data_IF_892015909641
#
_entry.id   IF_892015909641
#
_cell.length_a   1.000
_cell.length_b   1.000
_cell.length_c   1.000
_cell.angle_alpha   90.00
_cell.angle_beta   90.00
_cell.angle_gamma   90.00
#
_symmetry.space_group_name_H-M   'P 1'
#
loop_
_entity.id
_entity.type
_entity.pdbx_description
1 polymer ?
#
# COMPACT_ATOMS: atom_id res chain seq x y z
N UNK A 1 -59.47 29.75 17.59
CA UNK A 1 -58.39 29.31 16.08
C UNK A 1 -57.18 29.31 16.09
N UNK A 2 -56.58 29.86 17.50
CA UNK A 2 -55.00 30.20 16.74
C UNK A 2 -54.20 28.84 17.70
N UNK A 3 -54.85 28.39 18.52
CA UNK A 3 -54.13 27.80 19.56
C UNK A 3 -53.41 26.25 18.88
N UNK A 4 -54.03 26.04 18.39
CA UNK A 4 -54.10 24.59 17.52
C UNK A 4 -53.05 24.41 16.55
N UNK A 5 -52.75 25.97 15.76
CA UNK A 5 -52.01 26.07 14.91
C UNK A 5 -50.61 26.48 15.42
N UNK A 6 -50.51 27.10 16.12
CA UNK A 6 -49.17 27.38 17.01
C UNK A 6 -48.08 26.15 17.46
N UNK A 7 -49.30 25.32 18.21
CA UNK A 7 -48.61 23.83 18.67
C UNK A 7 -48.42 22.88 17.10
N UNK A 8 -48.99 22.93 16.73
CA UNK A 8 -48.85 21.97 15.54
C UNK A 8 -47.27 22.97 14.76
N UNK A 9 -46.75 24.10 14.43
CA UNK A 9 -45.91 24.72 14.04
C UNK A 9 -44.61 24.41 15.15
N UNK A 10 -45.24 24.66 16.69
CA UNK A 10 -43.57 24.32 17.13
C UNK A 10 -42.87 22.62 17.45
N UNK A 11 -44.19 21.89 17.12
CA UNK A 11 -44.22 20.38 17.11
C UNK A 11 -43.16 19.85 16.03
N UNK A 12 -43.76 20.91 14.54
CA UNK A 12 -42.85 20.10 13.52
C UNK A 12 -41.66 20.88 13.04
N UNK A 13 -41.06 22.31 14.13
CA UNK A 13 -39.86 22.86 14.20
C UNK A 13 -39.25 21.67 15.06
N UNK A 14 -39.66 21.22 16.27
CA UNK A 14 -38.85 20.53 16.88
C UNK A 14 -38.40 19.19 16.07
N UNK A 15 -39.06 18.74 15.42
CA UNK A 15 -39.17 17.28 14.27
C UNK A 15 -37.98 17.87 13.27
N UNK A 16 -37.87 19.06 12.58
CA UNK A 16 -36.92 19.70 11.76
C UNK A 16 -35.35 19.37 12.59
N UNK A 17 -35.50 20.15 13.47
CA UNK A 17 -34.13 20.20 13.91
C UNK A 17 -33.68 19.12 14.84
N UNK A 18 -34.57 17.95 14.83
CA UNK A 18 -34.32 16.65 15.04
C UNK A 18 -33.54 16.01 13.96
N UNK A 19 -34.26 15.68 12.90
CA UNK A 19 -33.72 15.29 11.62
C UNK A 19 -32.27 16.06 11.01
N UNK A 20 -32.22 17.05 11.18
CA UNK A 20 -30.98 18.03 10.99
C UNK A 20 -29.94 17.32 11.49
N UNK A 21 -30.13 17.33 12.91
CA UNK A 21 -29.03 17.34 14.06
C UNK A 21 -28.75 15.64 13.53
N UNK A 22 -29.66 14.19 13.39
CA UNK A 22 -29.31 13.35 13.15
C UNK A 22 -28.56 13.27 11.74
N UNK A 23 -28.97 13.92 10.38
CA UNK A 23 -28.42 13.45 9.33
C UNK A 23 -26.54 14.58 9.44
N UNK A 24 -26.54 15.69 10.11
CA UNK A 24 -25.80 16.11 10.16
C UNK A 24 -24.41 15.29 11.01
N UNK A 25 -24.59 14.42 11.86
CA UNK A 25 -24.20 13.70 12.98
C UNK A 25 -23.72 12.44 11.74
N UNK A 26 -25.00 11.86 11.46
CA UNK A 26 -24.47 10.65 10.58
C UNK A 26 -23.54 11.14 9.47
N UNK A 27 -23.90 12.17 8.48
CA UNK A 27 -23.12 12.37 7.36
C UNK A 27 -21.55 12.76 7.84
N UNK A 28 -21.28 13.09 8.95
CA UNK A 28 -20.19 13.44 9.83
C UNK A 28 -19.22 12.52 10.10
N UNK A 29 -19.96 11.63 10.61
CA UNK A 29 -19.56 10.39 10.92
C UNK A 29 -19.01 9.47 9.47
N UNK A 30 -19.97 9.41 8.75
CA UNK A 30 -19.76 8.48 7.44
C UNK A 30 -18.55 8.96 6.92
N UNK A 31 -18.06 10.32 6.37
CA UNK A 31 -17.18 10.69 6.02
C UNK A 31 -15.71 10.35 6.34
N UNK A 32 -15.82 10.42 8.16
CA UNK A 32 -14.77 10.56 8.37
C UNK A 32 -14.19 9.08 8.78
N UNK A 33 -15.20 7.87 8.86
CA UNK A 33 -14.96 6.34 8.66
C UNK A 33 -14.51 6.16 7.06
N UNK A 34 -15.23 6.68 6.23
CA UNK A 34 -14.76 6.59 4.76
C UNK A 34 -13.15 6.73 4.91
N UNK A 35 -12.84 7.98 5.40
CA UNK A 35 -11.32 8.81 5.50
C UNK A 35 -10.24 8.00 5.71
N UNK A 36 -11.17 6.95 7.75
CA UNK A 36 -9.85 6.43 7.87
C UNK A 36 -9.87 4.71 7.52
N UNK A 37 -10.87 4.14 6.86
CA UNK A 37 -10.21 3.00 5.85
C UNK A 37 -9.60 3.24 4.59
N UNK A 38 -9.84 4.61 4.29
CA UNK A 38 -8.83 4.89 3.35
C UNK A 38 -6.88 5.41 4.08
N UNK A 39 -6.93 5.93 5.05
CA UNK A 39 -5.86 6.30 5.40
C UNK A 39 -5.15 4.55 6.10
N UNK A 40 -6.39 4.08 6.76
CA UNK A 40 -5.93 2.32 7.38
C UNK A 40 -5.56 1.92 5.79
N UNK A 41 -5.67 1.69 4.96
CA UNK A 41 -5.43 1.30 3.58
C UNK A 41 -3.82 1.93 2.99
N UNK A 42 -3.93 3.11 2.79
CA UNK A 42 -2.79 3.83 2.76
C UNK A 42 -1.39 3.37 3.59
N UNK A 43 -1.45 3.06 5.10
CA UNK A 43 -0.83 2.46 6.14
C UNK A 43 -0.55 1.17 5.82
N UNK A 44 -1.42 0.17 4.92
CA UNK A 44 -1.42 -0.95 5.25
C UNK A 44 -0.14 -1.82 4.26
N UNK A 45 0.24 -0.83 2.84
CA UNK A 45 0.90 -1.55 1.96
C UNK A 45 2.21 -1.67 2.37
N UNK A 46 2.38 -3.24 1.98
CA UNK A 46 3.80 -3.94 2.33
C UNK A 46 3.52 -4.60 3.27
N UNK A 47 2.54 -4.46 4.22
CA UNK A 47 2.87 -5.21 5.49
C UNK A 47 1.92 -6.89 5.38
N UNK A 48 1.41 -6.98 4.29
CA UNK A 48 0.86 -8.38 4.22
C UNK A 48 1.44 -9.80 4.09
N UNK A 49 3.39 -9.28 3.91
CA UNK A 49 4.09 -10.42 3.46
C UNK A 49 5.04 -10.72 4.96
N UNK A 50 4.72 -12.17 5.31
CA UNK A 50 4.65 -12.72 6.44
C UNK A 50 6.38 -12.33 7.08
N UNK A 51 7.45 -11.47 6.44
CA UNK A 51 8.77 -11.21 6.72
C UNK A 51 8.58 -9.91 6.44
N UNK A 52 7.48 -8.91 6.40
CA UNK A 52 7.78 -7.63 5.93
C UNK A 52 8.72 -6.79 6.53
N UNK A 53 8.74 -6.89 7.73
CA UNK A 53 9.79 -6.35 9.14
C UNK A 53 10.72 -6.42 8.56
N UNK A 54 12.01 -7.63 8.07
CA UNK A 54 12.88 -8.34 7.75
C UNK A 54 13.22 -8.11 6.40
N UNK A 55 12.58 -7.62 5.57
CA UNK A 55 12.82 -7.30 4.26
C UNK A 55 12.99 -5.82 4.11
N UNK A 56 14.13 -5.70 3.17
CA UNK A 56 14.67 -4.22 2.68
C UNK A 56 14.68 -4.22 1.06
N UNK A 57 14.81 -3.05 0.49
CA UNK A 57 15.31 -2.76 -0.64
C UNK A 57 16.30 -2.12 -0.66
N UNK A 58 17.75 -2.45 -1.22
CA UNK A 58 18.74 -2.11 -1.77
C UNK A 58 18.44 -0.89 -2.82
N UNK A 59 19.07 0.65 -2.46
CA UNK A 59 18.98 1.68 -3.41
C UNK A 59 20.49 2.76 -3.07
N UNK A 60 20.49 2.75 -4.55
CA UNK A 60 22.38 3.85 -4.56
C UNK A 60 21.68 5.27 -4.52
N UNK A 61 22.47 6.10 -3.64
CA UNK A 61 22.66 7.25 -3.23
C UNK A 61 24.07 7.92 -4.18
N UNK A 62 23.94 7.98 -5.47
CA UNK A 62 25.09 8.99 -5.79
C UNK A 62 24.73 10.39 -5.31
N UNK A 63 25.63 11.39 -4.99
CA UNK A 63 25.82 12.64 -5.03
C UNK A 63 26.68 13.15 -6.29
N UNK A 64 26.37 13.30 -7.05
CA UNK A 64 27.66 13.85 -8.07
C UNK A 64 27.69 15.74 -8.40
N UNK A 65 28.77 16.56 -8.30
CA UNK A 65 28.70 17.57 -8.21
C UNK A 65 27.67 18.22 -7.40
N UNK A 66 27.35 18.16 -6.25
CA UNK A 66 26.54 18.66 -5.51
C UNK A 66 24.46 18.23 -5.87
N UNK A 67 24.31 17.72 -6.90
CA UNK A 67 23.36 16.83 -7.37
C UNK A 67 23.20 15.58 -6.67
N UNK A 68 22.30 15.20 -5.83
CA UNK A 68 21.96 14.02 -5.01
C UNK A 68 20.68 13.27 -6.33
N UNK A 69 20.55 12.57 -6.37
CA UNK A 69 19.60 11.01 -7.28
C UNK A 69 19.97 9.80 -6.60
N UNK A 70 18.93 9.23 -5.66
CA UNK A 70 18.81 8.34 -5.32
C UNK A 70 17.83 7.37 -6.39
N UNK A 71 18.94 6.49 -6.55
CA UNK A 71 17.91 5.44 -7.43
C UNK A 71 17.77 4.05 -7.07
N UNK A 72 16.92 3.33 -7.11
CA UNK A 72 16.07 2.20 -6.33
C UNK A 72 16.72 1.08 -7.37
N UNK A 73 17.59 1.01 -8.65
CA UNK A 73 18.18 0.01 -9.11
C UNK A 73 19.33 -0.22 -8.95
N UNK A 74 19.92 -1.38 -9.02
CA UNK A 74 21.20 -2.19 -8.38
C UNK A 74 21.50 -3.03 -9.80
N UNK A 75 23.28 -3.32 -9.19
CA UNK A 75 23.55 -4.06 -10.31
C UNK A 75 23.07 -5.27 -9.71
N UNK A 76 23.26 -6.16 -11.04
CA UNK A 76 23.54 -7.96 -10.87
C UNK A 76 24.00 -8.61 -10.19
N UNK A 77 25.43 -8.29 -9.98
CA UNK A 77 26.09 -9.02 -8.36
C UNK A 77 25.72 -9.04 -7.03
N UNK A 78 25.09 -7.37 -6.82
CA UNK A 78 24.75 -7.25 -5.55
C UNK A 78 23.52 -8.64 -4.98
N UNK A 79 22.78 -9.06 -5.61
CA UNK A 79 21.51 -9.95 -5.51
C UNK A 79 22.81 -11.31 -5.21
N UNK A 80 23.78 -11.96 -5.79
CA UNK A 80 24.41 -12.79 -6.44
C UNK A 80 25.60 -13.66 -5.03
N UNK A 81 26.18 -12.49 -5.01
CA UNK A 81 27.60 -13.07 -4.38
C UNK A 81 27.67 -12.61 -3.15
N UNK A 82 28.12 -11.17 -3.02
CA UNK A 82 28.48 -10.26 -1.73
C UNK A 82 27.38 -9.94 -0.34
N UNK A 83 26.09 -9.94 -0.91
CA UNK A 83 25.21 -9.83 0.29
C UNK A 83 24.98 -11.01 0.93
N UNK A 84 24.81 -12.30 0.19
CA UNK A 84 24.99 -13.41 1.02
C UNK A 84 26.35 -13.84 1.62
N UNK A 85 27.39 -12.92 1.60
CA UNK A 85 28.58 -13.40 2.17
C UNK A 85 28.22 -13.04 4.01
N UNK A 86 27.34 -11.64 4.10
CA UNK A 86 27.05 -11.38 5.08
C UNK A 86 26.28 -11.75 6.13
N UNK A 87 27.06 -12.51 7.39
CA UNK A 87 25.88 -13.50 8.30
C UNK A 87 24.82 -12.95 8.64
N UNK A 88 24.52 -11.60 8.91
CA UNK A 88 23.52 -10.74 9.01
C UNK A 88 22.32 -11.40 7.97
N UNK A 89 22.60 -11.73 6.74
CA UNK A 89 21.31 -11.86 5.80
C UNK A 89 20.96 -13.23 5.49
N UNK A 90 19.98 -13.49 5.57
CA UNK A 90 19.41 -15.04 5.28
C UNK A 90 18.82 -15.17 3.61
N UNK A 91 18.48 -14.29 2.77
CA UNK A 91 18.63 -14.30 1.83
C UNK A 91 18.30 -13.00 0.89
N UNK A 92 18.42 -12.64 -0.51
CA UNK A 92 18.13 -11.64 -1.33
C UNK A 92 17.44 -12.45 -2.80
N UNK A 93 17.01 -11.49 -3.02
CA UNK A 93 16.25 -11.59 -4.54
C UNK A 93 16.17 -10.38 -5.73
N UNK A 94 16.36 -10.73 -6.95
CA UNK A 94 16.44 -9.57 -7.45
C UNK A 94 15.35 -9.82 -8.58
N UNK A 95 14.62 -8.74 -8.90
CA UNK A 95 13.06 -8.23 -9.71
C UNK A 95 14.43 -7.08 -10.78
N UNK A 96 14.19 -7.77 -12.41
CA UNK A 96 14.00 -6.82 -13.24
C UNK A 96 12.98 -6.53 -14.33
N UNK A 97 12.87 -5.59 -14.46
CA UNK A 97 11.58 -5.26 -15.76
C UNK A 97 11.70 -5.54 -17.22
N UNK A 98 10.87 -6.45 -17.46
CA UNK A 98 11.14 -6.83 -18.87
C UNK A 98 10.56 -6.19 -20.04
N UNK A 99 9.83 -5.36 -19.36
CA UNK A 99 8.91 -4.50 -20.22
C UNK A 99 7.90 -4.79 -21.00
N UNK A 100 7.45 -4.52 -22.16
CA UNK A 100 6.05 -4.35 -23.05
C UNK A 100 6.36 -5.68 -23.90
N UNK A 101 5.58 -6.85 -23.93
CA UNK A 101 5.78 -7.99 -24.93
C UNK A 101 4.34 -8.05 -25.23
N UNK A 102 4.17 -8.87 -26.55
CA UNK A 102 3.34 -9.68 -27.47
C UNK A 102 3.55 -11.13 -27.10
N UNK A 103 2.31 -11.75 -26.07
CA UNK A 103 2.09 -13.11 -26.08
C UNK A 103 1.26 -13.39 -27.10
N UNK A 104 1.44 -14.86 -27.28
CA UNK A 104 0.49 -15.77 -28.20
C UNK A 104 0.29 -17.20 -27.86
N UNK A 105 -1.07 -17.41 -27.20
CA UNK A 105 -1.23 -18.94 -27.52
C UNK A 105 -2.32 -19.30 -28.24
N UNK A 106 -2.12 -20.14 -28.99
CA UNK A 106 -3.33 -20.65 -29.85
C UNK A 106 -3.29 -19.03 -30.76
N UNK A 107 -4.82 -19.06 -31.06
CA UNK A 107 -5.21 -17.80 -31.74
C UNK A 107 -5.46 -16.47 -30.57
N UNK A 108 -4.65 -16.42 -29.45
CA UNK A 108 -4.97 -15.75 -29.05
C UNK A 108 -3.98 -15.20 -28.92
N UNK A 109 -3.65 -13.68 -28.59
CA UNK A 109 -2.82 -12.34 -28.57
C UNK A 109 -3.48 -11.34 -28.11
N UNK A 110 -1.97 -11.39 -26.89
CA UNK A 110 -2.89 -10.36 -26.23
C UNK A 110 -0.91 -9.22 -25.92
N UNK A 111 -1.09 -7.82 -25.52
CA UNK A 111 0.02 -7.11 -25.37
C UNK A 111 -0.16 -7.20 -23.88
N UNK A 112 1.35 -7.65 -23.06
CA UNK A 112 1.11 -7.60 -22.02
C UNK A 112 2.33 -6.18 -21.34
N UNK A 113 2.21 -5.85 -20.35
CA UNK A 113 2.61 -4.46 -20.18
C UNK A 113 3.52 -4.40 -18.69
N UNK A 114 3.36 -5.43 -17.71
CA UNK A 114 3.81 -5.73 -16.74
C UNK A 114 4.47 -7.39 -16.52
N UNK A 115 4.98 -7.20 -17.04
CA UNK A 115 6.52 -8.64 -17.63
C UNK A 115 7.47 -8.22 -16.63
N UNK A 116 7.86 -8.80 -15.64
CA UNK A 116 8.93 -8.64 -15.09
C UNK A 116 9.60 -10.27 -14.89
N UNK A 117 11.08 -10.05 -14.56
CA UNK A 117 12.19 -11.27 -13.98
C UNK A 117 12.12 -11.04 -12.78
N UNK A 118 12.42 -12.50 -12.61
CA UNK A 118 13.13 -12.40 -10.44
C UNK A 118 13.73 -13.93 -10.65
N UNK A 119 14.41 -13.91 -9.51
CA UNK A 119 15.27 -14.94 -9.11
C UNK A 119 14.08 -15.93 -8.79
N UNK A 120 14.74 -17.45 -8.44
CA UNK A 120 14.01 -18.50 -8.22
C UNK A 120 13.63 -18.56 -7.13
N UNK A 121 14.05 -17.84 -5.99
CA UNK A 121 13.48 -17.63 -4.27
C UNK A 121 12.51 -16.47 -4.48
N UNK A 122 12.22 -15.67 -5.44
CA UNK A 122 11.03 -14.51 -4.74
C UNK A 122 9.89 -15.32 -4.33
N UNK A 123 9.29 -15.84 -4.49
CA UNK A 123 7.82 -16.33 -4.07
C UNK A 123 8.14 -16.50 -2.40
N UNK A 124 9.54 -17.12 -2.35
CA UNK A 124 9.54 -17.58 -0.74
C UNK A 124 10.13 -16.09 0.24
N UNK A 125 10.83 -15.31 -0.25
CA UNK A 125 11.13 -13.87 0.10
C UNK A 125 9.56 -13.64 0.45
N UNK A 126 8.64 -13.15 -0.51
CA UNK A 126 7.40 -12.26 -0.29
C UNK A 126 6.57 -13.57 -0.14
N UNK A 127 6.72 -14.44 0.19
CA UNK A 127 5.54 -15.62 0.82
C UNK A 127 4.38 -15.24 0.06
N UNK A 128 4.15 -15.18 -1.29
CA UNK A 128 3.46 -15.38 -2.07
C UNK A 128 2.67 -16.71 -2.13
N UNK A 129 1.69 -17.03 -2.22
CA UNK A 129 1.08 -18.51 -2.09
C UNK A 129 0.60 -18.85 -4.07
N UNK A 130 0.69 -19.69 -4.38
CA UNK A 130 1.00 -19.96 -5.65
C UNK A 130 -0.65 -21.16 -5.53
N UNK A 131 -1.80 -20.72 -6.35
CA UNK A 131 -2.68 -21.74 -6.91
C UNK A 131 -1.83 -23.17 -7.62
N UNK A 132 -1.53 -22.89 -8.48
CA UNK A 132 -0.63 -24.09 -9.24
C UNK A 132 0.57 -24.15 -9.29
N UNK A 133 1.52 -25.01 -9.13
CA UNK A 133 3.06 -24.85 -8.90
C UNK A 133 3.88 -24.93 -7.76
N UNK A 134 4.76 -25.18 -7.55
CA UNK A 134 5.49 -24.91 -6.11
C UNK A 134 6.76 -23.80 -6.56
N UNK A 135 6.22 -22.87 -5.48
CA UNK A 135 7.03 -21.61 -5.31
C UNK A 135 8.61 -21.89 -5.12
N UNK A 136 9.35 -23.02 -4.74
CA UNK A 136 10.52 -23.16 -4.67
C UNK A 136 10.99 -23.63 -6.40
N UNK A 137 9.97 -23.94 -6.91
CA UNK A 137 10.79 -24.29 -8.02
C UNK A 137 10.19 -23.86 -9.38
N UNK A 138 9.34 -23.22 -9.38
CA UNK A 138 8.51 -22.65 -10.57
C UNK A 138 9.72 -21.52 -11.54
N UNK A 139 10.58 -20.95 -10.79
CA UNK A 139 11.51 -20.09 -11.48
C UNK A 139 12.87 -19.98 -11.65
N UNK A 140 13.01 -21.54 -11.16
CA UNK A 140 14.32 -22.37 -11.42
C UNK A 140 15.00 -22.42 -12.91
N UNK A 141 14.27 -22.91 -13.53
CA UNK A 141 14.36 -23.29 -15.12
C UNK A 141 14.68 -21.99 -15.82
N UNK A 142 15.23 -22.16 -16.83
CA UNK A 142 15.12 -21.30 -18.16
C UNK A 142 13.51 -21.27 -18.84
N UNK A 143 13.31 -19.91 -19.11
CA UNK A 143 12.36 -19.73 -20.00
C UNK A 143 10.73 -20.44 -19.38
N UNK A 144 10.97 -20.55 -18.14
CA UNK A 144 9.52 -20.55 -17.34
C UNK A 144 9.16 -19.42 -17.06
N UNK A 145 7.61 -19.65 -16.87
CA UNK A 145 6.87 -18.34 -16.21
C UNK A 145 5.48 -18.86 -15.19
N UNK A 146 5.60 -17.55 -14.37
CA UNK A 146 4.73 -17.35 -13.58
C UNK A 146 3.26 -16.86 -13.70
N UNK A 147 1.98 -16.84 -13.83
CA UNK A 147 1.26 -16.06 -14.35
C UNK A 147 0.11 -15.90 -13.41
N UNK A 148 -0.58 -14.51 -13.36
CA UNK A 148 -1.63 -14.25 -12.16
C UNK A 148 -3.16 -15.16 -12.62
N UNK A 149 -3.81 -15.23 -11.74
CA UNK A 149 -4.72 -16.07 -12.26
C UNK A 149 -5.45 -15.07 -13.28
N UNK A 150 -5.68 -13.69 -13.36
CA UNK A 150 -6.40 -13.19 -14.16
C UNK A 150 -5.79 -13.28 -15.75
N UNK A 151 -4.33 -13.30 -15.75
CA UNK A 151 -3.84 -13.67 -16.92
C UNK A 151 -3.82 -14.41 -17.33
N UNK A 152 -3.68 -15.99 -16.51
CA UNK A 152 -3.98 -17.56 -16.75
C UNK A 152 -5.23 -17.68 -17.31
N UNK A 153 -6.57 -16.68 -16.56
CA UNK A 153 -7.92 -17.04 -17.36
C UNK A 153 -7.98 -16.12 -18.58
N UNK A 154 -7.20 -15.51 -18.98
CA UNK A 154 -7.43 -14.50 -20.35
C UNK A 154 -6.87 -15.46 -21.72
N UNK A 155 -5.71 -16.34 -20.96
CA UNK A 155 -5.23 -16.98 -22.14
C UNK A 155 -5.78 -18.32 -22.13
N UNK A 156 -6.15 -19.33 -21.25
CA UNK A 156 -6.19 -20.45 -21.38
C UNK A 156 -8.21 -20.19 -20.50
N UNK A 157 -8.60 -19.75 -20.23
CA UNK A 157 -9.83 -19.84 -20.02
C UNK A 157 -9.76 -20.18 -18.58
N UNK A 158 -11.14 -21.99 -18.60
CA UNK A 158 -10.70 -22.62 -17.64
C UNK A 158 -10.16 -23.71 -17.77
N UNK A 159 -8.83 -24.00 -19.10
CA UNK A 159 -8.02 -25.03 -18.83
C UNK A 159 -7.18 -24.82 -18.04
N UNK A 160 -6.54 -25.95 -17.62
CA UNK A 160 -5.44 -26.02 -16.74
C UNK A 160 -3.91 -25.30 -17.48
N UNK A 161 -3.68 -24.19 -16.99
CA UNK A 161 -2.17 -23.74 -18.01
C UNK A 161 -0.76 -23.62 -17.31
N UNK A 162 -0.97 -24.85 -16.67
CA UNK A 162 0.70 -25.60 -15.96
C UNK A 162 0.70 -26.60 -17.16
N UNK A 163 1.79 -26.30 -17.73
CA UNK A 163 3.23 -27.13 -18.40
C UNK A 163 2.39 -26.17 -20.20
N UNK A 164 1.64 -25.31 -20.07
CA UNK A 164 1.58 -25.33 -21.67
C UNK A 164 2.36 -23.92 -22.10
N UNK A 165 2.58 -23.79 -23.17
CA UNK A 165 3.60 -22.94 -24.12
C UNK A 165 3.02 -21.76 -24.35
N UNK A 166 3.52 -20.53 -24.47
CA UNK A 166 3.27 -19.31 -24.62
C UNK A 166 4.30 -18.58 -25.35
N UNK A 167 4.29 -18.12 -26.60
CA UNK A 167 5.38 -17.35 -27.68
C UNK A 167 5.03 -15.76 -27.61
N UNK A 168 6.73 -15.17 -27.19
CA UNK A 168 6.29 -14.06 -27.41
C UNK A 168 6.94 -13.59 -29.32
N UNK A 169 6.68 -12.39 -29.41
CA UNK A 169 6.84 -12.12 -30.35
C UNK A 169 8.00 -12.01 -31.14
N UNK A 170 9.20 -11.91 -29.75
CA UNK A 170 10.85 -11.98 -30.13
C UNK A 170 10.43 -13.75 -30.12
N UNK A 171 10.07 -14.44 -30.89
CA UNK A 171 10.07 -15.85 -31.07
C UNK A 171 10.44 -16.59 -29.92
N UNK A 172 10.45 -16.56 -28.60
CA UNK A 172 11.04 -16.84 -27.35
C UNK A 172 9.61 -18.06 -26.87
N UNK A 173 9.89 -19.06 -26.49
CA UNK A 173 8.84 -19.57 -26.02
C UNK A 173 8.81 -19.89 -24.77
N UNK A 174 7.65 -19.60 -23.57
CA UNK A 174 7.71 -20.03 -22.30
C UNK A 174 6.77 -20.85 -21.92
N UNK A 175 7.12 -21.70 -20.90
CA UNK A 175 6.53 -22.45 -20.66
C UNK A 175 5.48 -22.10 -19.08
N UNK A 176 4.22 -22.14 -18.72
CA UNK A 176 3.50 -21.60 -17.44
C UNK A 176 4.57 -22.91 -16.60
N UNK A 177 5.20 -22.38 -15.56
CA UNK A 177 5.18 -23.14 -14.42
C UNK A 177 4.31 -22.99 -13.49
N UNK A 178 3.67 -22.40 -13.35
CA UNK A 178 2.63 -21.27 -12.07
C UNK A 178 1.70 -20.74 -12.30
N UNK A 179 0.96 -20.88 -11.44
CA UNK A 179 -0.12 -19.59 -11.23
C UNK A 179 -0.45 -19.23 -9.98
N UNK A 180 -0.53 -17.73 -9.58
CA UNK A 180 -0.42 -17.05 -8.48
C UNK A 180 -1.88 -16.45 -8.30
N UNK A 181 -2.29 -16.25 -7.35
CA UNK A 181 -3.85 -15.66 -7.06
C UNK A 181 -3.70 -13.99 -7.65
N UNK A 182 -2.59 -13.84 -7.46
CA UNK A 182 -2.54 -12.04 -7.71
C UNK A 182 -1.72 -11.48 -6.51
N UNK A 183 -1.34 -10.30 -6.97
CA UNK A 183 -0.47 -9.50 -6.02
C UNK A 183 -1.47 -8.96 -5.11
N UNK A 184 -1.19 -8.90 -3.49
CA UNK A 184 -2.33 -8.13 -2.31
C UNK A 184 -2.69 -6.65 -3.13
N UNK A 185 -4.06 -6.11 -2.82
CA UNK A 185 -4.49 -4.50 -3.37
C UNK A 185 -3.85 -3.72 -2.94
N UNK A 186 -3.53 -3.69 -1.47
CA UNK A 186 -1.64 -3.24 -1.03
C UNK A 186 -0.67 -3.35 -1.10
N UNK A 187 -0.32 -3.71 -2.00
CA UNK A 187 0.98 -4.25 -2.29
C UNK A 187 1.77 -3.23 -3.05
N UNK A 188 3.13 -2.51 -2.86
CA UNK A 188 3.42 -1.54 -4.09
C UNK A 188 4.20 -2.21 -4.90
N UNK A 189 4.28 -3.57 -5.19
CA UNK A 189 4.88 -4.29 -6.28
C UNK A 189 3.84 -4.85 -6.97
N UNK A 190 3.24 -4.79 -8.13
CA UNK A 190 2.54 -5.37 -8.92
C UNK A 190 3.17 -5.82 -10.29
N UNK A 191 2.88 -7.11 -10.79
CA UNK A 191 2.78 -7.49 -11.50
C UNK A 191 1.80 -8.41 -12.48
N UNK A 192 1.96 -8.91 -13.74
CA UNK A 192 0.45 -9.51 -14.44
C UNK A 192 1.99 -11.26 -14.94
N UNK A 193 3.02 -11.20 -15.21
CA UNK A 193 3.89 -12.61 -15.18
C UNK A 193 5.36 -12.27 -15.04
N UNK A 194 5.63 -13.30 -14.33
CA UNK A 194 7.13 -12.92 -14.03
C UNK A 194 7.80 -14.37 -14.42
N UNK A 195 8.82 -14.07 -14.99
CA UNK A 195 9.50 -14.72 -15.93
C UNK A 195 11.09 -15.11 -15.32
N UNK A 196 11.58 -16.34 -15.05
CA UNK A 196 12.30 -17.43 -14.73
C UNK A 196 13.58 -16.21 -15.04
N UNK A 197 14.46 -15.50 -14.13
CA UNK A 197 16.19 -14.53 -14.50
C UNK A 197 16.71 -14.94 -14.89
N UNK A 198 16.65 -16.63 -14.82
CA UNK A 198 17.88 -17.70 -15.46
C UNK A 198 17.95 -17.97 -17.04
N UNK A 199 16.59 -17.11 -17.70
CA UNK A 199 16.08 -17.09 -19.18
C UNK A 199 17.39 -16.26 -19.34
N UNK A 200 17.71 -15.12 -18.91
CA UNK A 200 18.68 -14.61 -20.03
C UNK A 200 19.64 -14.15 -19.53
N UNK A 201 20.88 -14.82 -20.04
CA UNK A 201 22.67 -14.58 -19.16
C UNK A 201 23.09 -13.59 -18.99
N UNK A 202 22.36 -12.47 -19.80
CA UNK A 202 23.21 -11.13 -19.09
C UNK A 202 22.74 -10.78 -17.53
N UNK A 203 21.77 -12.05 -16.75
CA UNK A 203 21.28 -11.49 -15.55
C UNK A 203 22.22 -12.33 -14.66
N UNK A 204 23.70 -12.63 -15.33
CA UNK A 204 25.42 -13.20 -14.57
C UNK A 204 25.94 -12.49 -15.34
N UNK A 205 26.01 -10.70 -15.46
CA UNK A 205 26.79 -9.82 -15.80
C UNK A 205 27.49 -9.29 -14.40
N UNK A 206 28.68 -9.33 -14.31
CA UNK A 206 29.41 -9.23 -13.00
C UNK A 206 30.03 -7.71 -13.62
N UNK A 207 28.95 -6.92 -14.02
CA UNK A 207 29.63 -5.36 -13.86
C UNK A 207 28.92 -4.57 -12.62
N UNK A 208 29.50 -4.20 -11.98
CA UNK A 208 28.68 -3.22 -11.03
C UNK A 208 27.88 -2.30 -11.24
N UNK A 209 28.16 -1.59 -12.46
CA UNK A 209 28.17 -0.17 -12.97
C UNK A 209 26.99 -0.48 -13.85
N UNK A 210 26.36 -1.63 -14.25
CA UNK A 210 24.96 -1.59 -14.68
C UNK A 210 23.94 -1.83 -13.86
N UNK A 211 22.94 -1.06 -13.54
CA UNK A 211 22.17 -0.96 -12.77
C UNK A 211 20.83 -1.38 -13.16
N UNK A 212 20.77 -2.65 -13.97
CA UNK A 212 19.17 -2.91 -14.17
C UNK A 212 18.38 -3.71 -13.44
N UNK A 213 18.38 -4.05 -12.03
CA UNK A 213 17.78 -4.95 -11.11
C UNK A 213 17.36 -4.04 -9.80
N UNK A 214 16.33 -3.79 -9.37
CA UNK A 214 15.73 -4.38 -7.92
C UNK A 214 16.03 -5.10 -7.21
N UNK A 215 17.37 -4.69 -6.47
CA UNK A 215 17.37 -5.81 -5.11
C UNK A 215 16.58 -5.64 -3.87
N UNK A 216 15.91 -6.82 -3.16
CA UNK A 216 15.84 -6.98 -1.62
C UNK A 216 16.17 -7.85 -0.78
N UNK A 217 16.58 -7.58 0.23
CA UNK A 217 17.66 -8.57 1.28
C UNK A 217 16.58 -8.55 2.38
N UNK A 218 16.84 -9.73 2.67
CA UNK A 218 15.84 -10.53 4.00
C UNK A 218 17.23 -10.73 4.88
N UNK A 219 16.69 -9.70 5.79
CA UNK A 219 18.22 -9.80 7.39
C UNK A 219 17.61 -10.60 8.04
N UNK A 220 17.95 -11.17 9.21
CA UNK A 220 17.50 -11.79 10.41
C UNK A 220 17.41 -10.77 11.27
N UNK A 221 16.46 -11.21 11.94
CA UNK A 221 15.21 -10.78 13.26
C UNK A 221 16.45 -10.30 13.96
N UNK A 222 15.89 -8.64 14.12
CA UNK A 222 16.96 -8.54 15.80
C UNK A 222 18.11 -7.55 14.95
N UNK A 223 18.27 -7.79 13.73
CA UNK A 223 19.55 -7.38 13.17
C UNK A 223 19.12 -5.93 13.06
N UNK A 224 20.32 -4.54 13.40
CA UNK A 224 20.33 -3.17 12.87
C UNK A 224 20.57 -3.03 11.23
N UNK A 225 19.81 -2.90 10.90
CA UNK A 225 20.00 -2.25 9.45
C UNK A 225 20.76 -1.08 9.25
N UNK A 226 20.92 -0.26 10.21
CA UNK A 226 21.93 0.95 9.83
C UNK A 226 23.55 0.48 10.13
N UNK A 227 23.84 -0.50 10.92
CA UNK A 227 25.15 -1.58 11.24
C UNK A 227 25.11 -1.92 10.20
N UNK A 228 24.41 -2.94 9.76
CA UNK A 228 24.63 -3.63 8.30
C UNK A 228 24.85 -3.06 7.13
N UNK A 229 24.33 -1.50 6.74
CA UNK A 229 24.41 -0.86 5.51
C UNK A 229 25.68 -0.28 6.15
N UNK A 230 25.94 -0.17 7.10
CA UNK A 230 27.48 0.63 6.96
C UNK A 230 28.60 -0.67 6.44
N UNK A 231 28.37 -1.87 6.82
CA UNK A 231 29.22 -2.86 6.35
C UNK A 231 28.72 -2.94 4.39
N UNK A 232 27.98 -2.62 4.03
CA UNK A 232 28.10 -2.64 2.59
C UNK A 232 28.60 -1.59 2.02
N UNK A 233 29.54 -0.64 2.37
CA UNK A 233 30.47 -0.46 2.22
C UNK A 233 31.61 -0.75 1.84
N UNK A 234 31.96 -1.68 2.16
CA UNK A 234 33.14 -2.82 1.56
C UNK A 234 32.86 -3.26 0.34
N UNK A 235 30.88 -3.25 -0.09
CA UNK A 235 31.19 -3.70 -1.17
C UNK A 235 31.41 -2.85 -2.32
N UNK A 236 31.16 -1.05 -2.25
CA UNK A 236 31.35 -0.08 -2.73
C UNK A 236 32.96 0.18 -2.79
N UNK A 237 33.68 -0.59 -2.00
CA UNK A 237 35.36 -0.08 -1.55
C UNK A 237 35.74 -0.89 -2.60
N UNK A 238 35.60 -2.56 -2.79
CA UNK A 238 36.29 -3.48 -3.07
C UNK A 238 35.30 -3.88 -4.73
N UNK A 239 34.31 -3.75 -5.02
CA UNK A 239 33.97 -4.07 -6.12
C UNK A 239 33.60 -3.04 -7.10
N UNK A 240 32.60 -1.88 -6.82
CA UNK A 240 32.42 -1.09 -7.49
C UNK A 240 33.50 0.29 -7.50
N UNK A 241 34.17 0.23 -6.47
CA UNK A 241 35.08 1.47 -6.75
C UNK A 241 36.32 1.32 -8.19
N UNK A 242 37.04 -0.21 -7.90
CA UNK A 242 37.99 -0.54 -9.38
C UNK A 242 37.49 -0.77 -10.85
N UNK A 243 35.97 -0.69 -10.28
CA UNK A 243 35.26 -1.25 -11.58
C UNK A 243 35.09 0.48 -12.32
N UNK A 244 34.70 1.30 -11.56
CA UNK A 244 34.32 2.78 -11.96
C UNK A 244 35.45 3.62 -12.03
N UNK A 245 36.72 2.92 -11.64
CA UNK A 245 38.38 2.96 -11.81
C UNK A 245 38.72 2.99 -13.44
N UNK A 246 38.34 2.10 -13.70
CA UNK A 246 38.99 1.27 -14.71
C UNK A 246 38.08 1.69 -15.98
N UNK A 247 36.56 2.00 -15.90
CA UNK A 247 35.84 2.46 -16.69
C UNK A 247 35.93 4.57 -16.50
N UNK A 248 36.11 4.93 -16.09
CA UNK A 248 36.72 6.29 -16.12
C UNK A 248 37.89 7.21 -15.84
N UNK A 249 39.15 6.38 -16.13
CA UNK A 249 40.38 6.63 -16.10
C UNK A 249 41.01 7.58 -15.33
N UNK A 250 39.89 7.56 -13.53
CA UNK A 250 40.73 8.22 -13.00
C UNK A 250 40.07 7.58 -11.12
N UNK A 251 40.97 7.67 -10.34
CA UNK A 251 40.71 6.49 -9.19
C UNK A 251 39.09 7.38 -8.27
N UNK A 252 38.89 6.50 -8.08
CA UNK A 252 37.59 6.52 -7.51
C UNK A 252 37.53 7.13 -6.24
N UNK A 253 38.67 7.05 -5.37
CA UNK A 253 38.86 7.84 -4.21
C UNK A 253 39.03 9.53 -4.99
N UNK A 254 39.42 10.01 -5.78
CA UNK A 254 39.51 11.48 -6.61
C UNK A 254 38.15 11.71 -6.75
N UNK A 255 37.18 10.97 -7.49
CA UNK A 255 36.05 11.29 -7.39
C UNK A 255 35.67 11.59 -6.51
N UNK A 256 35.50 10.74 -5.13
CA UNK A 256 34.88 11.13 -4.24
C UNK A 256 35.16 12.09 -2.96
N UNK A 257 36.55 12.31 -3.27
CA UNK A 257 36.87 13.84 -2.58
C UNK A 257 36.46 14.85 -2.64
N UNK A 258 36.65 15.09 -4.70
CA UNK A 258 35.68 16.17 -5.11
C UNK A 258 34.48 16.51 -4.59
N UNK A 259 34.16 15.89 -3.39
CA UNK A 259 32.37 16.01 -2.86
C UNK A 259 31.36 15.02 -3.26
N UNK A 260 31.75 14.25 -4.14
CA UNK A 260 30.80 13.42 -4.73
C UNK A 260 30.37 12.20 -3.81
N UNK A 261 29.74 11.83 -3.82
CA UNK A 261 29.23 10.38 -2.78
C UNK A 261 28.84 9.20 -3.57
N UNK A 262 28.58 7.85 -3.48
CA UNK A 262 28.20 7.07 -4.00
C UNK A 262 28.29 5.62 -2.66
N UNK A 263 26.83 5.40 -2.38
CA UNK A 263 27.02 4.39 -1.60
C UNK A 263 25.17 3.63 -1.53
N UNK A 264 25.42 2.28 -0.67
CA UNK A 264 23.88 1.23 -1.22
C UNK A 264 23.78 1.53 0.07
N UNK A 265 22.27 1.63 0.37
CA UNK A 265 21.83 2.03 1.25
C UNK A 265 20.20 1.31 1.27
N UNK A 266 19.80 1.32 2.30
CA UNK A 266 18.52 0.04 2.95
C UNK A 266 17.17 0.84 3.14
N UNK A 267 16.21 0.44 2.12
CA UNK A 267 14.37 0.82 2.41
C UNK A 267 14.04 -0.37 3.06
N UNK A 268 13.63 -0.13 4.11
CA UNK A 268 12.25 -1.21 4.60
C UNK A 268 11.31 -1.24 3.99
N UNK A 269 10.90 -2.78 3.31
CA UNK A 269 10.07 -2.75 2.61
C UNK A 269 8.62 -2.15 2.45
N UNK A 270 7.95 -2.00 3.99
CA UNK A 270 6.82 -1.13 4.22
C UNK A 270 6.83 -0.17 4.28
N UNK A 271 7.76 0.95 3.73
CA UNK A 271 8.35 2.35 3.11
C UNK A 271 8.26 2.09 2.22
N UNK A 272 8.37 1.97 1.02
CA UNK A 272 8.03 1.78 -0.48
C UNK A 272 6.74 2.75 -0.80
N UNK A 273 5.68 2.81 -0.19
CA UNK A 273 4.81 2.79 -0.73
C UNK A 273 4.12 4.55 -0.21
N UNK A 274 4.81 4.55 0.53
CA UNK A 274 4.58 5.98 0.90
C UNK A 274 6.02 6.91 1.53
N UNK A 275 6.62 6.10 1.46
CA UNK A 275 8.18 7.30 1.80
C UNK A 275 9.32 7.23 0.88
N UNK A 276 9.16 6.63 -0.17
CA UNK A 276 9.97 6.27 -1.30
C UNK A 276 10.67 7.99 -1.31
N UNK A 277 9.51 8.98 -2.04
CA UNK A 277 10.25 10.13 -2.14
C UNK A 277 10.59 10.99 -1.69
N UNK A 278 9.86 11.10 0.15
CA UNK A 278 10.05 11.90 0.71
C UNK A 278 11.43 11.48 1.86
N UNK A 279 11.09 10.37 2.48
CA UNK A 279 12.55 10.16 3.58
C UNK A 279 13.74 9.82 2.94
N UNK A 280 13.56 8.99 1.64
CA UNK A 280 14.70 8.30 0.75
C UNK A 280 15.06 9.00 -0.20
N UNK A 281 14.52 10.00 -0.61
CA UNK A 281 14.86 10.80 -1.93
C UNK A 281 14.62 10.16 -3.34
N UNK A 282 14.36 8.96 -3.61
CA UNK A 282 14.11 7.88 -4.77
C UNK A 282 13.05 8.86 -5.78
N UNK A 283 14.36 8.89 -6.89
CA UNK A 283 14.04 9.51 -8.07
C UNK A 283 12.47 8.22 -8.55
N UNK A 284 11.05 9.17 -8.97
CA UNK A 284 9.56 8.42 -9.39
C UNK A 284 10.28 7.52 -10.32
N UNK A 285 11.11 8.25 -11.66
CA UNK A 285 11.29 7.41 -12.79
C UNK A 285 12.58 6.26 -12.71
N UNK A 286 13.21 5.89 -11.37
CA UNK A 286 14.14 5.05 -11.21
C UNK A 286 13.73 3.34 -10.99
N UNK A 287 12.18 3.64 -10.86
CA UNK A 287 11.49 2.75 -10.42
C UNK A 287 11.00 2.13 -12.04
N UNK A 288 10.66 0.85 -12.33
CA UNK A 288 10.39 0.19 -13.22
C UNK A 288 8.98 -0.03 -13.31
N UNK A 289 8.25 0.03 -14.76
CA UNK A 289 6.52 0.03 -14.95
C UNK A 289 5.96 0.59 -14.00
N UNK A 290 4.57 0.46 -13.62
CA UNK A 290 3.47 0.84 -13.12
C UNK A 290 3.49 0.59 -11.98
N UNK A 291 4.30 0.71 -11.15
CA UNK A 291 4.59 0.58 -9.20
C UNK A 291 3.02 1.12 -8.58
N UNK A 292 3.04 0.77 -7.52
CA UNK A 292 2.28 1.68 -6.57
C UNK A 292 2.78 2.71 -5.68
N UNK A 293 2.54 3.88 -6.09
CA UNK A 293 3.28 4.38 -5.30
C UNK A 293 2.25 5.89 -4.16
N UNK A 294 2.50 6.60 -2.93
CA UNK A 294 1.62 7.71 -2.36
C UNK A 294 3.04 8.30 -1.48
N UNK A 295 2.18 9.26 -1.15
CA UNK A 295 3.33 10.22 -0.01
C UNK A 295 2.62 10.23 1.16
N UNK A 296 3.19 10.43 2.27
CA UNK A 296 2.94 10.12 3.65
C UNK A 296 2.05 11.45 4.06
N UNK A 297 2.14 12.55 3.14
CA UNK A 297 1.92 13.71 3.26
C UNK A 297 0.02 13.78 3.08
N UNK A 298 0.14 12.64 1.87
CA UNK A 298 -1.59 13.04 1.85
C UNK A 298 -2.13 12.14 3.16
N UNK A 299 -1.77 11.06 3.94
CA UNK A 299 -2.34 10.56 4.91
C UNK A 299 -2.55 11.69 6.01
N UNK A 300 -1.77 12.51 6.14
CA UNK A 300 -1.68 13.30 7.09
C UNK A 300 -2.57 14.38 7.06
N UNK A 301 -3.11 14.76 5.66
CA UNK A 301 -3.67 15.76 5.29
C UNK A 301 -5.42 15.31 4.91
N UNK A 302 -5.50 14.17 4.87
CA UNK A 302 -6.62 13.03 4.96
C UNK A 302 -7.27 13.12 6.63
N UNK A 303 -6.16 12.48 7.27
CA UNK A 303 -6.51 12.47 8.69
C UNK A 303 -6.87 13.74 9.42
N UNK A 304 -6.05 14.63 9.31
CA UNK A 304 -6.48 15.85 9.68
C UNK A 304 -7.90 16.50 9.43
N UNK A 305 -8.00 16.30 7.75
CA UNK A 305 -9.55 16.91 7.27
C UNK A 305 -10.74 15.70 8.49
N UNK A 306 -10.14 14.24 8.35
CA UNK A 306 -11.19 13.62 9.41
C UNK A 306 -11.71 14.27 10.56
N UNK A 307 -10.85 14.58 11.61
CA UNK A 307 -10.47 15.08 12.51
C UNK A 307 -11.57 16.30 12.66
N UNK A 308 -11.14 17.41 11.74
CA UNK A 308 -11.84 17.99 11.29
C UNK A 308 -13.52 18.64 11.29
N UNK A 309 -13.62 17.60 10.49
CA UNK A 309 -15.37 16.80 9.94
C UNK A 309 -15.97 16.31 11.02
N UNK A 310 -14.85 15.66 11.66
CA UNK A 310 -16.14 15.12 13.45
C UNK A 310 -16.34 16.40 14.50
N UNK A 311 -15.33 17.18 14.63
CA UNK A 311 -15.37 18.36 15.21
C UNK A 311 -16.64 18.88 15.03
N UNK A 312 -16.38 19.24 13.55
CA UNK A 312 -17.83 20.18 13.40
C UNK A 312 -18.93 19.26 13.43
N UNK A 313 -18.93 18.48 13.01
CA UNK A 313 -20.02 17.66 13.43
C UNK A 313 -20.48 17.16 14.83
N UNK A 314 -19.83 17.04 15.94
CA UNK A 314 -19.37 17.40 17.20
C UNK A 314 -20.29 18.60 17.39
N UNK A 315 -20.02 19.36 16.91
CA UNK A 315 -19.92 20.69 17.53
C UNK A 315 -21.61 21.55 17.29
N UNK A 316 -21.62 21.25 15.82
CA UNK A 316 -23.29 21.41 15.63
C UNK A 316 -24.28 20.48 16.49
N UNK A 317 -23.98 19.11 16.39
CA UNK A 317 -24.80 18.33 17.95
C UNK A 317 -25.00 19.06 18.71
N UNK A 318 -23.43 19.53 19.44
CA UNK A 318 -24.05 20.18 21.13
C UNK A 318 -24.62 21.41 20.54
N UNK A 319 -24.42 22.15 19.58
CA UNK A 319 -24.81 24.16 19.26
C UNK A 319 -26.72 23.25 19.10
N UNK A 320 -27.12 22.59 18.37
CA UNK A 320 -28.68 22.17 17.95
C UNK A 320 -29.14 21.48 19.58
N UNK A 321 -28.65 20.81 20.26
CA UNK A 321 -28.88 20.18 21.13
C UNK A 321 -29.17 20.78 22.32
N UNK A 322 -28.00 22.26 22.30
CA UNK A 322 -28.31 23.16 23.30
C UNK A 322 -29.44 24.15 22.86
N UNK A 323 -29.28 24.40 21.82
CA UNK A 323 -30.48 25.38 21.62
C UNK A 323 -32.09 25.22 21.84
N UNK A 324 -32.11 23.87 21.94
CA UNK A 324 -33.48 23.41 22.72
C UNK A 324 -33.23 23.59 23.68
N UNK A 325 -32.58 24.06 25.04
CA UNK A 325 -32.73 24.42 26.22
C UNK A 325 -33.88 25.47 27.03
N UNK A 326 -33.71 26.24 26.24
CA UNK A 326 -35.21 27.09 26.29
C UNK A 326 -36.48 26.60 26.32
N UNK A 327 -36.61 25.37 25.64
CA UNK A 327 -38.16 25.00 25.58
C UNK A 327 -38.22 23.68 26.79
N UNK A 328 -37.11 23.42 26.51
CA UNK A 328 -36.47 22.16 28.17
C UNK A 328 -36.44 23.18 29.67
N UNK A 329 -36.32 23.94 29.58
CA UNK A 329 -36.12 24.77 31.14
C UNK A 329 -37.60 24.93 31.40
N UNK A 330 -38.38 25.42 30.74
CA UNK A 330 -39.89 25.27 30.63
C UNK A 330 -40.63 24.00 30.97
N UNK A 331 -40.30 22.89 30.33
CA UNK A 331 -40.60 21.68 30.80
C UNK A 331 -39.84 21.06 32.28
N UNK A 332 -38.19 20.96 32.46
CA UNK A 332 -37.55 20.97 33.37
C UNK A 332 -38.54 21.71 34.68
N UNK A 333 -38.71 23.34 34.51
CA UNK A 333 -39.42 23.48 35.65
C UNK A 333 -40.62 22.76 36.32
N UNK A 334 -41.51 22.45 35.44
CA UNK A 334 -42.60 21.76 35.62
C UNK A 334 -42.57 20.54 36.19
N UNK A 335 -41.72 19.97 35.62
CA UNK A 335 -41.39 18.41 36.28
C UNK A 335 -40.24 18.50 37.43
N UNK A 336 -39.88 19.47 38.00
CA UNK A 336 -38.85 19.67 39.41
C UNK A 336 -40.09 20.32 40.08
N UNK A 337 -41.32 21.11 40.35
CA UNK A 337 -42.27 21.14 41.06
C UNK A 337 -43.64 19.90 40.94
N UNK A 338 -43.34 19.18 40.24
CA UNK A 338 -43.85 17.86 40.19
C UNK A 338 -43.24 16.79 41.41
N UNK A 339 -41.89 17.52 41.81
CA UNK A 339 -41.05 16.52 42.68
C UNK A 339 -40.14 15.30 42.09
N UNK A 340 -39.99 15.76 40.65
CA UNK A 340 -38.60 15.00 39.83
C UNK A 340 -37.43 15.28 40.54
N UNK A 341 -36.74 14.61 40.82
CA UNK A 341 -35.13 14.01 41.17
C UNK A 341 -34.41 14.59 39.87
N UNK A 342 -33.47 15.71 40.06
CA UNK A 342 -32.00 16.32 39.11
C UNK A 342 -32.01 14.52 38.44
N UNK A 343 -31.37 13.52 38.89
CA UNK A 343 -30.77 11.97 38.28
C UNK A 343 -32.00 11.80 37.27
N UNK A 344 -33.20 11.85 37.92
CA UNK A 344 -34.20 11.32 36.67
C UNK A 344 -34.19 12.16 35.36
N UNK A 345 -33.87 13.45 35.35
CA UNK A 345 -33.59 14.59 34.63
C UNK A 345 -32.65 14.41 33.97
N UNK A 346 -31.20 14.16 34.02
CA UNK A 346 -30.26 13.74 33.68
C UNK A 346 -30.11 12.20 32.75
N UNK A 347 -31.09 11.51 33.61
CA UNK A 347 -31.29 10.27 32.80
C UNK A 347 -31.67 10.42 31.47
N UNK A 348 -33.06 11.22 31.90
CA UNK A 348 -33.98 11.26 30.42
C UNK A 348 -32.72 12.11 29.21
N UNK A 349 -32.22 13.20 29.47
CA UNK A 349 -31.61 13.76 28.53
C UNK A 349 -30.30 13.29 27.78
N UNK A 350 -29.81 12.34 28.94
CA UNK A 350 -28.57 11.14 28.41
C UNK A 350 -29.23 9.83 27.35
N UNK A 351 -30.23 9.54 27.81
CA UNK A 351 -30.58 8.67 26.86
C UNK A 351 -31.48 9.24 25.56
N UNK A 352 -32.08 10.11 25.44
CA UNK A 352 -32.55 11.14 24.62
C UNK A 352 -30.89 11.35 23.29
N UNK A 353 -30.08 11.48 24.29
CA UNK A 353 -28.80 12.22 23.28
C UNK A 353 -28.26 10.61 22.74
N UNK A 354 -28.14 9.46 23.55
CA UNK A 354 -27.67 8.32 22.99
C UNK A 354 -28.29 7.68 22.01
N UNK A 355 -29.83 7.92 21.60
CA UNK A 355 -30.81 7.71 20.84
C UNK A 355 -30.29 8.23 19.47
N UNK A 356 -30.09 9.24 19.70
CA UNK A 356 -29.77 10.12 18.66
C UNK A 356 -28.36 9.68 17.95
N UNK A 357 -27.64 9.22 19.00
CA UNK A 357 -26.38 8.88 18.31
C UNK A 357 -26.42 7.62 17.60
N UNK A 358 -27.52 6.71 18.33
CA UNK A 358 -27.30 5.24 17.58
C UNK A 358 -28.31 5.45 16.69
N UNK A 359 -28.89 6.09 16.12
CA UNK A 359 -29.68 6.83 15.12
C UNK A 359 -28.61 7.28 14.12
N UNK A 360 -27.94 7.54 14.27
CA UNK A 360 -26.73 8.76 13.06
C UNK A 360 -26.03 7.65 13.21
N UNK A 361 -26.22 6.78 13.96
CA UNK A 361 -24.62 5.27 13.18
C UNK A 361 -25.10 4.44 12.65
N UNK A 362 -26.48 4.08 12.84
CA UNK A 362 -27.21 3.06 11.76
C UNK A 362 -27.00 3.88 10.18
N UNK A 363 -27.85 5.13 10.12
CA UNK A 363 -27.88 6.42 9.36
C UNK A 363 -26.44 6.43 8.91
N UNK A 364 -25.49 6.28 9.09
CA UNK A 364 -23.96 6.45 8.68
C UNK A 364 -23.75 5.37 7.86
N UNK A 365 -23.99 4.25 8.39
CA UNK A 365 -23.77 2.57 7.94
C UNK A 365 -24.30 2.74 6.79
N UNK A 366 -25.12 3.18 6.70
CA UNK A 366 -26.19 3.21 5.46
C UNK A 366 -25.22 4.21 4.15
N UNK A 367 -25.15 4.77 5.01
CA UNK A 367 -24.46 6.50 3.77
C UNK A 367 -23.25 5.37 3.63
N UNK A 368 -22.36 5.40 4.47
CA UNK A 368 -20.99 4.66 3.96
C UNK A 368 -21.23 3.29 2.89
N UNK A 369 -21.57 1.99 2.80
CA UNK A 369 -22.53 1.11 2.35
C UNK A 369 -22.67 1.68 0.62
N UNK A 370 -23.88 2.98 0.86
CA UNK A 370 -24.40 3.50 -0.67
C UNK A 370 -23.14 4.22 -1.36
N UNK A 371 -22.26 4.61 -0.38
CA UNK A 371 -21.07 5.52 -0.92
C UNK A 371 -19.53 4.72 -1.53
N UNK A 372 -19.50 3.88 -0.44
CA UNK A 372 -18.23 3.13 -1.05
C UNK A 372 -17.52 2.50 -2.42
N UNK A 373 -18.83 2.10 -3.20
CA UNK A 373 -18.60 1.60 -3.87
C UNK A 373 -18.18 2.63 -5.10
N UNK A 374 -18.39 3.88 -5.01
CA UNK A 374 -18.28 5.14 -6.07
C UNK A 374 -17.05 5.55 -5.39
N UNK A 375 -16.75 5.92 -4.48
CA UNK A 375 -15.34 6.59 -3.73
C UNK A 375 -14.10 5.19 -4.34
N UNK A 376 -14.36 3.84 -4.15
CA UNK A 376 -13.55 2.94 -5.02
C UNK A 376 -13.09 2.93 -5.68
N UNK A 377 -14.37 3.27 -6.96
CA UNK A 377 -13.91 3.34 -8.39
C UNK A 377 -13.21 4.96 -8.71
N UNK A 378 -13.58 6.03 -8.03
CA UNK A 378 -12.72 7.31 -7.89
C UNK A 378 -11.43 6.90 -7.37
N UNK A 379 -11.02 6.70 -5.76
CA UNK A 379 -9.98 5.93 -5.68
C UNK A 379 -8.99 5.27 -6.15
N UNK A 380 -9.77 4.44 -7.33
CA UNK A 380 -9.18 3.11 -7.41
C UNK A 380 -8.51 2.11 -6.38
N UNK A 381 -9.20 1.77 -5.37
CA UNK A 381 -9.57 0.67 -4.07
C UNK A 381 -10.17 -0.07 -4.20
N UNK A 382 -10.02 -0.84 -3.04
CA UNK A 382 -11.56 -2.14 -2.82
C UNK A 382 -11.71 -1.94 -1.60
N UNK A 383 -11.55 -1.07 -0.95
CA UNK A 383 -11.93 -0.59 0.79
C UNK A 383 -13.19 -1.40 0.59
N UNK A 384 -13.79 -2.12 2.20
CA UNK A 384 -14.77 -2.41 2.95
C UNK A 384 -15.29 -1.97 4.18
N UNK A 385 -16.35 -1.98 4.43
CA UNK A 385 -16.54 -1.87 5.87
C UNK A 385 -16.62 -3.24 6.34
N UNK A 386 -15.97 -3.68 7.05
CA UNK A 386 -15.87 -4.85 8.19
C UNK A 386 -16.33 -4.89 9.14
N UNK A 387 -17.79 -4.51 9.51
CA UNK A 387 -17.99 -4.24 11.07
C UNK A 387 -17.92 -5.16 11.66
N UNK A 388 -17.43 -6.66 11.59
CA UNK A 388 -17.79 -7.58 12.26
C UNK A 388 -16.29 -8.84 11.76
N UNK A 389 -15.64 -8.25 11.26
CA UNK A 389 -14.39 -9.05 10.75
C UNK A 389 -13.42 -8.83 11.79
N UNK A 390 -12.50 -9.92 12.43
CA UNK A 390 -11.38 -9.70 12.88
C UNK A 390 -10.63 -8.72 12.46
N UNK A 391 -10.06 -8.28 13.23
CA UNK A 391 -9.06 -7.20 13.85
C UNK A 391 -7.41 -7.75 12.94
N UNK A 392 -7.39 -8.57 12.15
CA UNK A 392 -6.17 -9.07 11.89
C UNK A 392 -6.82 -10.02 10.71
N UNK A 393 -7.67 -9.93 10.14
CA UNK A 393 -8.19 -10.24 8.60
C UNK A 393 -7.58 -9.52 7.86
N UNK A 394 -7.02 -9.93 7.03
CA UNK A 394 -5.77 -9.17 6.18
C UNK A 394 -6.40 -9.56 4.88
N UNK A 395 -6.67 -8.89 4.16
CA UNK A 395 -7.88 -8.57 2.72
C UNK A 395 -6.90 -9.94 2.46
N UNK A 396 -7.91 -10.53 1.76
CA UNK A 396 -7.28 -11.58 0.66
C UNK A 396 -7.29 -11.48 -0.51
#
# INVERSE_FOLDING_TARGET
MDRRYTLSFETARIQIHAIINIIGLAVGIACCVVIMLYVQNELSYDTVYENADCIYRVYVKPSINGQQSSNCKTAAPLGKTRVRDFPEVITCTRVGFFGNHVLKYADRVYRERRIYTADSNFFSVFSLPLIAGNPRTVLIHPNSIVMTRSTAHKYFGKENPVGKIVRADSGTSYVVAGVVKGFPANSSFRCDILLSMSTYPVTENNSWLDMSYTTYVVLKRGTDPVEFQAKMKRIVDEEVGPQAESALGTSFREILNNGNTWGLYLQPLTSIYLYSQRDYEIDPNSEWGDQSRSDIGYVYIFTAIAVIILLLAIINFINLTTARSESRLKKVGIKKTLGSNRMKLIGQFLTESILVALLSILISIALIESFLPFFNQLAGKNLRLEIFGNAYAIPG
#
